data_IF_887191261901
#
_entry.id   IF_887191261901
#
_cell.length_a   1.000
_cell.length_b   1.000
_cell.length_c   1.000
_cell.angle_alpha   90.00
_cell.angle_beta   90.00
_cell.angle_gamma   90.00
#
_symmetry.space_group_name_H-M   'P 1'
#
loop_
_entity.id
_entity.type
_entity.pdbx_description
1 polymer ?
#
# COMPACT_ATOMS: atom_id res chain seq x y z
N UNK A 1 1.23 57.47 21.37
CA UNK A 1 2.40 56.86 21.02
C UNK A 1 2.20 55.36 21.93
N UNK A 2 1.51 54.28 21.48
CA UNK A 2 1.15 53.42 22.47
C UNK A 2 2.23 52.68 22.84
N UNK A 3 2.84 52.71 24.34
CA UNK A 3 3.32 51.33 24.79
C UNK A 3 3.10 49.91 25.31
N UNK A 4 3.33 49.23 24.32
CA UNK A 4 2.59 47.85 24.22
C UNK A 4 3.43 47.57 25.93
N UNK A 5 2.86 46.85 26.78
CA UNK A 5 3.65 46.64 28.69
C UNK A 5 3.07 45.21 27.65
N UNK A 6 4.09 44.13 27.45
CA UNK A 6 3.99 43.15 26.75
C UNK A 6 4.72 42.44 28.63
N UNK A 7 3.72 41.25 29.18
CA UNK A 7 3.82 40.54 30.32
C UNK A 7 4.88 39.72 30.12
N UNK A 8 6.20 39.51 30.83
CA UNK A 8 6.88 38.25 31.03
C UNK A 8 6.29 36.83 30.25
N UNK A 9 4.65 36.63 30.88
CA UNK A 9 3.46 35.42 30.86
C UNK A 9 3.31 34.95 29.55
N UNK A 10 2.90 36.41 28.41
CA UNK A 10 2.77 36.58 27.42
C UNK A 10 4.22 35.97 26.46
N UNK A 11 5.32 36.20 26.72
CA UNK A 11 6.34 35.84 26.16
C UNK A 11 6.52 33.92 26.41
N UNK A 12 6.31 33.71 27.71
CA UNK A 12 6.31 32.13 27.76
C UNK A 12 5.24 31.69 26.96
N UNK A 13 4.30 32.24 26.84
CA UNK A 13 3.19 31.38 25.81
C UNK A 13 3.77 31.56 24.80
N UNK A 14 4.34 32.25 23.98
CA UNK A 14 4.91 32.39 22.61
C UNK A 14 5.82 31.76 22.49
N UNK A 15 7.14 31.41 23.50
CA UNK A 15 8.10 30.53 23.48
C UNK A 15 7.62 29.17 23.16
N UNK A 16 6.71 29.05 24.08
CA UNK A 16 6.01 27.64 24.19
C UNK A 16 5.09 26.98 22.69
N UNK A 17 4.80 27.98 22.46
CA UNK A 17 3.89 27.52 20.78
C UNK A 17 4.58 27.43 19.70
N UNK A 18 5.93 28.31 19.82
CA UNK A 18 7.14 27.93 18.80
C UNK A 18 7.83 26.85 18.58
N UNK A 19 7.98 26.39 20.27
CA UNK A 19 9.11 25.09 20.64
C UNK A 19 8.30 24.16 20.14
N UNK A 20 6.54 24.21 20.30
CA UNK A 20 5.90 23.18 20.08
C UNK A 20 5.58 23.05 18.37
N UNK A 21 5.64 24.08 17.58
CA UNK A 21 5.81 23.62 16.57
C UNK A 21 6.67 24.31 15.32
N UNK A 22 7.94 24.20 16.05
CA UNK A 22 9.10 23.35 15.92
C UNK A 22 9.29 21.93 16.16
N UNK A 23 8.92 21.46 16.78
CA UNK A 23 9.34 19.59 17.24
C UNK A 23 8.11 19.61 16.39
N UNK A 24 7.08 19.55 15.55
CA UNK A 24 6.40 18.90 15.39
C UNK A 24 7.00 18.92 13.54
N UNK A 25 7.30 20.15 13.14
CA UNK A 25 8.27 20.14 11.90
C UNK A 25 9.11 19.32 11.81
N UNK A 26 9.81 19.06 12.90
CA UNK A 26 10.78 18.12 13.04
C UNK A 26 10.39 16.67 13.33
N UNK A 27 9.50 16.34 13.66
CA UNK A 27 8.57 15.31 14.00
C UNK A 27 7.93 14.92 12.15
N UNK A 28 7.55 15.67 11.97
CA UNK A 28 6.88 15.32 10.37
C UNK A 28 8.29 15.28 9.55
N UNK A 29 9.50 15.71 9.53
CA UNK A 29 10.61 15.74 8.45
C UNK A 29 11.33 14.37 8.64
N UNK A 30 11.43 14.01 10.36
CA UNK A 30 11.98 12.59 10.43
C UNK A 30 11.02 11.70 9.65
N UNK A 31 9.63 11.92 10.25
CA UNK A 31 8.44 10.78 9.51
C UNK A 31 8.60 10.71 8.06
N UNK A 32 8.90 11.81 7.68
CA UNK A 32 9.08 11.85 5.83
C UNK A 32 10.30 11.28 5.42
N UNK A 33 11.34 11.37 5.87
CA UNK A 33 12.66 10.72 5.96
C UNK A 33 12.60 9.51 6.08
N UNK A 34 12.21 9.10 7.08
CA UNK A 34 12.16 7.31 7.50
C UNK A 34 10.59 6.61 5.96
N UNK A 35 9.98 7.80 6.18
CA UNK A 35 9.00 7.61 4.53
C UNK A 35 9.66 6.99 3.41
N UNK A 36 10.69 7.86 3.05
CA UNK A 36 11.12 8.19 2.04
C UNK A 36 12.63 6.94 1.91
N UNK A 37 12.69 6.62 3.26
CA UNK A 37 13.92 4.98 3.10
C UNK A 37 13.06 3.90 3.32
N UNK A 38 11.92 4.07 3.73
CA UNK A 38 11.29 2.73 3.68
C UNK A 38 10.40 2.70 2.02
N UNK A 39 10.48 4.04 1.48
CA UNK A 39 10.22 4.31 -0.40
C UNK A 39 11.18 3.13 -1.18
N UNK A 40 12.64 3.16 -0.25
CA UNK A 40 13.26 1.91 -1.20
C UNK A 40 13.43 0.84 -0.49
N UNK A 41 12.15 0.51 -1.10
CA UNK A 41 11.37 -0.79 -0.86
C UNK A 41 12.05 -1.49 -1.30
N UNK A 42 12.73 -2.96 -0.95
CA UNK A 42 13.25 -4.18 -1.23
C UNK A 42 12.29 -5.01 -2.23
N UNK A 43 12.84 -4.83 -3.78
CA UNK A 43 11.74 -6.03 -4.11
C UNK A 43 11.14 -6.93 -3.44
N UNK A 44 9.42 -7.12 -3.28
CA UNK A 44 8.86 -8.27 -3.15
C UNK A 44 9.22 -9.55 -3.77
N UNK A 45 9.53 -10.56 -2.75
CA UNK A 45 10.12 -11.96 -3.42
C UNK A 45 8.88 -12.36 -4.86
N UNK A 46 9.38 -12.29 -5.58
CA UNK A 46 8.83 -12.90 -6.90
C UNK A 46 7.84 -13.94 -6.50
N UNK A 47 7.77 -15.06 -5.88
CA UNK A 47 7.17 -16.14 -5.53
C UNK A 47 6.03 -15.98 -4.50
N UNK A 48 6.35 -14.30 -3.61
CA UNK A 48 5.43 -14.31 -2.53
C UNK A 48 4.21 -13.52 -3.28
N UNK A 49 4.65 -12.69 -3.74
CA UNK A 49 3.82 -11.95 -4.93
C UNK A 49 2.88 -13.16 -6.00
N UNK A 50 3.39 -14.18 -6.25
CA UNK A 50 3.03 -15.28 -7.37
C UNK A 50 1.70 -16.16 -6.11
N UNK A 51 2.15 -16.33 -4.98
CA UNK A 51 0.99 -16.92 -4.06
C UNK A 51 -0.13 -16.01 -3.94
N UNK A 52 0.40 -15.13 -3.39
CA UNK A 52 -1.05 -13.83 -3.05
C UNK A 52 -1.82 -13.56 -4.06
N UNK A 53 -1.64 -13.66 -5.45
CA UNK A 53 -2.21 -13.59 -6.93
C UNK A 53 -2.80 -14.87 -7.19
N UNK A 54 -2.04 -15.88 -6.87
CA UNK A 54 -2.94 -17.51 -7.47
C UNK A 54 -4.02 -17.50 -6.18
N UNK A 55 -3.40 -17.33 -5.04
CA UNK A 55 -4.59 -17.57 -4.15
C UNK A 55 -5.92 -16.16 -4.26
N UNK A 56 -5.96 -15.17 -4.90
CA UNK A 56 -6.78 -14.24 -4.67
C UNK A 56 -7.53 -15.02 -6.05
N UNK A 57 -6.84 -14.67 -7.49
CA UNK A 57 -7.99 -15.44 -8.60
C UNK A 57 -8.36 -17.36 -8.02
N UNK A 58 -7.47 -17.85 -7.31
CA UNK A 58 -8.55 -18.89 -6.93
C UNK A 58 -9.70 -19.06 -6.14
N UNK A 59 -9.89 -18.00 -5.34
CA UNK A 59 -11.05 -17.30 -4.49
C UNK A 59 -12.41 -17.06 -5.32
N UNK A 60 -11.88 -17.00 -6.81
CA UNK A 60 -12.81 -16.47 -7.61
C UNK A 60 -13.15 -17.60 -8.94
N UNK A 61 -12.64 -18.59 -8.40
CA UNK A 61 -12.45 -20.14 -9.20
C UNK A 61 -12.16 -19.76 -11.19
N UNK A 62 -11.01 -18.93 -10.62
CA UNK A 62 -10.36 -18.77 -11.96
C UNK A 62 -8.79 -18.62 -11.39
N UNK A 63 -8.25 -19.69 -11.12
CA UNK A 63 -6.97 -20.04 -10.83
C UNK A 63 -5.60 -19.52 -12.06
N UNK A 64 -4.83 -19.01 -11.47
CA UNK A 64 -4.21 -18.50 -13.18
C UNK A 64 -2.21 -19.05 -12.23
N UNK A 65 -1.48 -18.95 -13.45
CA UNK A 65 -0.57 -19.32 -13.23
C UNK A 65 0.60 -18.18 -13.51
N UNK A 66 1.35 -17.38 -12.29
CA UNK A 66 2.21 -16.52 -13.25
C UNK A 66 3.72 -17.33 -13.60
N UNK A 67 3.54 -16.52 -15.11
CA UNK A 67 4.68 -17.22 -15.78
C UNK A 67 6.35 -16.39 -15.37
N UNK A 68 5.82 -15.05 -15.03
CA UNK A 68 7.00 -13.76 -15.08
C UNK A 68 6.60 -12.67 -14.05
N UNK A 69 7.41 -12.06 -13.16
CA UNK A 69 7.15 -11.02 -12.21
C UNK A 69 8.27 -9.92 -12.50
N UNK A 70 7.73 -8.68 -13.10
CA UNK A 70 9.22 -7.76 -13.47
C UNK A 70 8.81 -6.16 -12.56
N UNK A 71 9.65 -6.16 -11.83
CA UNK A 71 9.76 -4.57 -10.92
C UNK A 71 10.64 -3.61 -11.61
N UNK A 72 9.71 -3.13 -11.86
CA UNK A 72 10.34 -1.24 -12.48
C UNK A 72 9.56 -0.34 -12.19
N UNK A 73 10.24 1.04 -10.85
CA UNK A 73 9.91 2.27 -10.77
C UNK A 73 8.54 2.08 -9.64
N UNK A 74 8.68 1.03 -8.99
CA UNK A 74 7.90 0.95 -8.08
C UNK A 74 6.62 0.25 -8.55
N UNK A 75 6.40 -0.54 -9.64
CA UNK A 75 5.23 -1.31 -10.35
C UNK A 75 5.99 -2.44 -10.69
N UNK A 76 5.22 -3.63 -10.60
CA UNK A 76 4.90 -4.70 -10.99
C UNK A 76 4.22 -4.99 -11.89
N UNK A 77 5.13 -5.16 -13.16
CA UNK A 77 3.94 -6.03 -14.36
C UNK A 77 4.45 -7.66 -13.92
N UNK A 78 2.88 -7.84 -14.06
CA UNK A 78 2.61 -8.96 -14.09
C UNK A 78 2.20 -10.48 -14.96
N UNK A 79 3.14 -11.47 -15.95
CA UNK A 79 2.47 -12.20 -16.85
C UNK A 79 2.14 -13.11 -16.19
N UNK A 80 0.74 -13.42 -16.93
CA UNK A 80 0.26 -14.80 -15.94
C UNK A 80 -0.66 -15.01 -17.25
N UNK A 81 -0.57 -16.86 -17.13
CA UNK A 81 -1.74 -17.61 -17.68
C UNK A 81 -2.91 -18.03 -17.31
N UNK A 82 -3.90 -17.88 -17.61
CA UNK A 82 -5.01 -18.80 -16.68
C UNK A 82 -5.97 -19.44 -18.34
N UNK A 83 -6.42 -20.47 -17.12
CA UNK A 83 -7.46 -21.82 -18.74
C UNK A 83 -8.55 -21.17 -18.57
N UNK A 84 -8.67 -20.62 -19.96
CA UNK A 84 -9.74 -20.06 -20.54
C UNK A 84 -11.41 -21.48 -20.53
N UNK A 85 -12.31 -21.38 -19.84
CA UNK A 85 -12.85 -22.69 -20.08
C UNK A 85 -13.71 -22.02 -21.19
N UNK A 86 -14.23 -21.18 -21.85
CA UNK A 86 -14.95 -21.34 -23.04
C UNK A 86 -14.06 -21.82 -24.25
N UNK A 87 -12.74 -21.79 -24.30
CA UNK A 87 -11.55 -22.07 -25.10
C UNK A 87 -11.32 -23.52 -25.48
N UNK A 88 -10.82 -23.91 -24.38
CA UNK A 88 -9.94 -25.29 -23.13
C UNK A 88 -8.73 -24.57 -23.08
N UNK A 89 -8.30 -23.51 -23.79
CA UNK A 89 -6.88 -23.54 -23.71
C UNK A 89 -6.25 -22.31 -22.91
N UNK A 90 -5.26 -22.31 -22.70
CA UNK A 90 -4.02 -20.87 -21.70
C UNK A 90 -3.97 -20.13 -22.76
N UNK A 91 -4.60 -19.28 -21.96
CA UNK A 91 -4.65 -17.67 -22.24
C UNK A 91 -3.78 -16.92 -21.85
N UNK A 92 -2.27 -16.45 -22.23
CA UNK A 92 -1.32 -15.15 -21.55
C UNK A 92 -1.87 -13.73 -21.66
N UNK A 93 -2.01 -13.14 -20.18
CA UNK A 93 -2.50 -11.89 -19.56
C UNK A 93 -1.21 -11.33 -19.21
N UNK A 94 -1.14 -10.10 -18.87
CA UNK A 94 -0.81 -9.20 -18.05
C UNK A 94 -1.01 -8.11 -17.37
N UNK A 95 -0.91 -7.69 -16.16
CA UNK A 95 -1.20 -6.39 -15.53
C UNK A 95 -0.20 -6.10 -14.48
N UNK A 96 -0.71 -4.54 -14.37
CA UNK A 96 0.17 -3.98 -13.43
C UNK A 96 -0.18 -4.25 -11.58
N UNK A 97 1.18 -4.01 -10.95
CA UNK A 97 0.87 -4.24 -9.63
C UNK A 97 1.97 -2.72 -9.37
N UNK A 98 0.76 -1.62 -8.56
CA UNK A 98 1.32 -0.18 -8.59
C UNK A 98 1.55 -0.45 -7.10
N UNK A 99 2.73 0.33 -6.25
CA UNK A 99 3.16 0.35 -5.31
C UNK A 99 1.52 1.48 -4.76
N UNK A 100 1.42 1.72 -3.57
CA UNK A 100 0.24 2.05 -2.66
C UNK A 100 1.39 2.31 -1.04
N UNK A 101 0.24 3.17 -0.34
CA UNK A 101 0.80 3.21 0.85
C UNK A 101 0.69 2.14 1.63
N UNK A 102 1.13 1.83 2.82
CA UNK A 102 1.81 0.66 3.94
C UNK A 102 2.10 -0.15 2.96
N UNK A 103 3.44 -0.51 2.52
CA UNK A 103 3.72 -1.84 1.88
C UNK A 103 2.43 -2.50 1.05
N UNK A 104 1.37 -1.97 0.60
CA UNK A 104 0.19 -2.56 -0.35
C UNK A 104 0.66 -2.65 -1.43
N UNK A 105 0.69 -3.29 -2.87
CA UNK A 105 0.93 -3.36 -4.32
C UNK A 105 -0.76 -3.55 -4.52
N UNK A 106 -1.17 -2.93 -5.42
CA UNK A 106 -2.79 -2.76 -6.17
C UNK A 106 -2.55 -2.34 -7.45
N UNK A 107 -3.22 -3.83 -7.89
CA UNK A 107 -3.87 -3.96 -9.47
C UNK A 107 -5.76 -4.52 -9.78
N UNK A 108 -5.24 -4.52 -11.03
CA UNK A 108 -6.60 -4.84 -11.58
C UNK A 108 -6.18 -5.90 -12.93
N UNK A 109 -7.12 -7.03 -12.43
CA UNK A 109 -7.25 -7.95 -14.08
C UNK A 109 -8.42 -7.46 -15.07
N UNK A 110 -8.48 -6.70 -16.38
CA UNK A 110 -9.69 -6.24 -16.52
C UNK A 110 -9.96 -6.83 -18.08
N UNK A 111 -9.28 -8.37 -17.98
CA UNK A 111 -9.27 -9.15 -19.34
C UNK A 111 -10.53 -10.12 -18.98
N UNK A 112 -11.84 -10.44 -20.14
CA UNK A 112 -12.55 -11.36 -19.79
C UNK A 112 -11.75 -12.37 -19.11
N UNK A 113 -12.00 -13.77 -18.12
CA UNK A 113 -13.34 -13.80 -17.69
C UNK A 113 -13.05 -12.99 -16.07
N UNK A 114 -12.05 -12.12 -15.95
CA UNK A 114 -12.23 -11.22 -14.66
C UNK A 114 -12.82 -10.47 -14.51
N UNK A 115 -13.69 -10.18 -15.51
CA UNK A 115 -14.26 -8.54 -15.45
C UNK A 115 -15.28 -8.59 -15.08
N UNK A 116 -15.67 -8.22 -13.27
CA UNK A 116 -16.74 -7.85 -12.61
C UNK A 116 -18.18 -7.00 -13.43
N UNK A 117 -19.08 -7.48 -13.49
CA UNK A 117 -20.46 -7.21 -14.10
C UNK A 117 -21.08 -5.93 -13.22
N UNK A 118 -20.31 -6.17 -11.84
CA UNK A 118 -20.78 -4.74 -11.01
C UNK A 118 -19.27 -3.74 -11.23
N UNK A 119 -19.02 -2.77 -11.16
CA UNK A 119 -17.69 -1.91 -11.05
C UNK A 119 -17.68 -1.95 -9.56
N UNK A 120 -16.51 -1.54 -8.62
CA UNK A 120 -16.05 -1.23 -7.71
C UNK A 120 -16.36 -0.29 -6.85
N UNK A 121 -15.64 -0.06 -6.06
CA UNK A 121 -16.18 1.45 -5.44
C UNK A 121 -15.47 2.47 -6.28
N UNK A 122 -14.19 2.15 -6.99
CA UNK A 122 -13.81 3.54 -7.70
C UNK A 122 -14.50 3.26 -9.07
N UNK A 123 -15.67 2.90 -9.20
CA UNK A 123 -15.96 2.78 -11.29
C UNK A 123 -15.05 1.61 -11.39
N UNK A 124 -14.23 0.91 -11.34
CA UNK A 124 -13.17 0.42 -12.08
C UNK A 124 -13.93 -0.88 -12.42
N UNK A 125 -13.59 -1.58 -13.72
CA UNK A 125 -14.07 -2.73 -13.74
C UNK A 125 -12.93 -4.20 -13.84
N UNK A 126 -13.52 -5.00 -13.13
CA UNK A 126 -12.21 -6.17 -13.26
C UNK A 126 -12.54 -6.63 -11.61
N UNK A 127 -10.96 -7.82 -11.55
CA UNK A 127 -10.92 -8.54 -10.47
C UNK A 127 -10.02 -7.79 -10.09
N UNK A 128 -9.82 -7.03 -8.83
CA UNK A 128 -8.91 -6.04 -7.98
C UNK A 128 -7.83 -6.87 -7.32
N UNK A 129 -6.67 -6.69 -7.25
CA UNK A 129 -5.44 -7.70 -6.78
C UNK A 129 -4.59 -6.98 -5.61
N UNK A 130 -4.53 -7.46 -4.48
CA UNK A 130 -3.98 -6.48 -3.54
C UNK A 130 -2.51 -7.72 -3.13
N UNK A 131 -1.66 -6.88 -3.32
CA UNK A 131 -0.46 -8.29 -2.33
C UNK A 131 0.02 -6.88 -1.60
N UNK A 132 0.20 -7.60 -0.33
CA UNK A 132 0.64 -7.07 0.92
C UNK A 132 1.99 -7.81 1.03
N UNK A 133 2.76 -6.47 1.47
CA UNK A 133 4.19 -7.03 2.03
C UNK A 133 4.51 -7.76 3.25
N UNK A 134 4.45 -8.98 3.56
CA UNK A 134 4.27 -9.37 4.77
C UNK A 134 5.19 -8.83 5.67
N UNK A 135 6.54 -8.45 5.76
CA UNK A 135 6.98 -7.13 6.73
C UNK A 135 5.91 -6.51 7.49
N UNK A 136 5.04 -5.76 6.55
CA UNK A 136 4.30 -4.18 6.82
C UNK A 136 3.24 -5.51 7.19
N UNK A 137 2.98 -6.63 7.27
CA UNK A 137 1.62 -7.44 7.83
C UNK A 137 2.09 -7.63 9.47
N UNK A 138 3.51 -8.06 9.67
CA UNK A 138 3.54 -8.45 11.00
C UNK A 138 3.51 -6.87 11.73
N UNK A 139 4.14 -6.09 11.08
CA UNK A 139 4.48 -4.61 12.40
C UNK A 139 2.95 -4.09 12.39
N UNK A 140 1.93 -4.15 11.33
CA UNK A 140 0.72 -3.88 11.77
C UNK A 140 -0.02 -4.82 13.18
N UNK A 141 0.06 -6.37 12.90
CA UNK A 141 -0.20 -6.92 13.94
C UNK A 141 0.16 -6.58 15.19
N UNK A 142 1.60 -6.43 15.12
CA UNK A 142 2.36 -5.92 16.51
C UNK A 142 2.03 -4.36 16.68
N UNK A 143 2.04 -3.49 15.55
CA UNK A 143 1.15 -2.38 16.64
C UNK A 143 -0.25 -2.47 16.94
N UNK A 144 -1.02 -3.10 16.36
CA UNK A 144 -2.65 -3.41 16.63
C UNK A 144 -2.38 -4.30 18.55
N UNK A 145 -1.77 -5.38 18.63
CA UNK A 145 -1.59 -6.13 19.51
C UNK A 145 -1.17 -4.84 20.48
N UNK A 146 -0.12 -3.55 20.55
CA UNK A 146 0.36 -3.24 21.24
C UNK A 146 -0.77 -2.08 21.91
N UNK A 147 -1.26 -1.67 20.92
CA UNK A 147 -2.52 -0.77 21.29
C UNK A 147 -3.70 -1.36 21.82
N UNK A 148 -4.32 -2.50 22.27
CA UNK A 148 -4.67 -2.90 22.80
C UNK A 148 -4.21 -3.89 24.17
N UNK A 149 -2.91 -4.07 24.15
CA UNK A 149 -2.25 -3.78 25.56
C UNK A 149 -2.57 -2.23 26.38
N UNK A 150 -2.43 -1.05 25.66
CA UNK A 150 -2.59 -0.31 26.00
C UNK A 150 -4.20 0.66 26.54
N UNK A 151 -4.72 -0.08 26.50
CA UNK A 151 -6.67 -0.20 26.39
C UNK A 151 -6.91 -0.88 27.97
N UNK A 152 -5.83 -1.55 27.93
CA UNK A 152 -6.15 -2.34 29.64
C UNK A 152 -5.79 -1.91 30.45
#
# INVERSE_FOLDING_TARGET
MTRIRLSLASIFWLTATVALAIALIYSRVEISQLTRELRNVVPLREMEIAAQIERQTSAVKLPVSITSTMYSGNTYLIEFEYFDPLTGTRTPSSFKLRYEQNGRHVGAIRDDPFLSPQPDEGGERGLRITVIDPLFAELANEYDAKTQALTK
#
